data_IF_310174874820
#
_entry.id   IF_310174874820
#
_cell.length_a   1.000
_cell.length_b   1.000
_cell.length_c   1.000
_cell.angle_alpha   90.00
_cell.angle_beta   90.00
_cell.angle_gamma   90.00
#
_symmetry.space_group_name_H-M   'P 1'
#
loop_
_entity.id
_entity.type
_entity.pdbx_description
1 polymer ?
#
# COMPACT_ATOMS: atom_id res chain seq x y z
N UNK A 1 3.71 37.79 58.94
CA UNK A 1 4.15 36.60 58.78
C UNK A 1 3.77 35.78 57.43
N UNK A 2 4.30 36.36 56.07
CA UNK A 2 3.94 35.62 54.90
C UNK A 2 4.87 34.59 54.20
N UNK A 3 5.26 33.58 54.17
CA UNK A 3 6.31 32.93 53.66
C UNK A 3 5.94 32.93 51.93
N UNK A 4 6.50 33.51 51.08
CA UNK A 4 6.28 33.41 49.65
C UNK A 4 8.01 32.34 49.73
N UNK A 5 6.90 31.09 48.81
CA UNK A 5 7.86 30.15 47.98
C UNK A 5 7.63 30.25 46.92
N UNK A 6 9.31 30.60 46.19
CA UNK A 6 9.66 30.57 44.76
C UNK A 6 9.94 29.49 44.43
N UNK A 7 8.73 28.69 43.49
CA UNK A 7 9.54 27.71 42.95
C UNK A 7 9.67 27.59 41.76
N UNK A 8 11.26 27.90 41.81
CA UNK A 8 12.58 27.87 40.19
C UNK A 8 11.77 26.57 39.47
N UNK A 9 11.28 27.37 38.42
CA UNK A 9 10.78 25.91 37.67
C UNK A 9 12.27 25.67 36.48
N UNK A 10 12.81 24.86 36.52
CA UNK A 10 14.54 24.56 35.82
C UNK A 10 13.73 23.58 34.68
N UNK A 11 13.58 24.10 32.83
CA UNK A 11 13.53 23.72 32.26
C UNK A 11 14.62 23.19 31.40
N UNK A 12 14.80 22.31 31.40
CA UNK A 12 15.68 21.16 31.10
C UNK A 12 15.19 20.67 29.47
N UNK A 13 15.51 21.49 28.27
CA UNK A 13 15.63 21.24 27.19
C UNK A 13 16.44 20.20 26.89
N UNK A 14 15.37 19.17 26.51
CA UNK A 14 16.28 17.85 26.17
C UNK A 14 16.43 17.61 24.72
N UNK A 15 17.20 18.47 23.68
CA UNK A 15 17.50 18.56 22.39
C UNK A 15 17.53 16.78 22.06
N UNK A 16 17.06 16.34 22.00
CA UNK A 16 17.33 14.72 21.37
C UNK A 16 17.64 14.96 19.81
N UNK A 17 18.60 15.01 19.41
CA UNK A 17 19.04 14.75 17.95
C UNK A 17 19.67 13.56 18.04
N UNK A 18 18.55 12.83 17.44
CA UNK A 18 18.74 11.22 17.09
C UNK A 18 19.11 11.12 15.97
N UNK A 19 20.72 11.58 15.63
CA UNK A 19 21.06 10.80 14.40
C UNK A 19 21.11 9.14 14.33
N UNK A 20 20.50 8.81 13.38
CA UNK A 20 20.44 7.75 12.86
C UNK A 20 21.25 6.92 12.43
N UNK A 21 22.35 5.93 13.25
CA UNK A 21 23.28 5.45 13.17
C UNK A 21 22.83 3.99 12.17
N UNK A 22 23.84 3.50 11.22
CA UNK A 22 23.19 2.35 10.49
C UNK A 22 23.64 1.10 11.43
N UNK A 23 22.07 0.36 11.65
CA UNK A 23 22.69 -0.95 12.29
C UNK A 23 22.43 -1.68 11.41
N UNK A 24 23.15 -2.49 10.95
CA UNK A 24 22.57 -4.11 10.00
C UNK A 24 22.26 -5.12 11.06
N UNK A 25 20.91 -4.94 11.17
CA UNK A 25 19.83 -5.66 11.92
C UNK A 25 19.08 -6.29 11.41
N UNK A 26 19.54 -8.37 11.28
CA UNK A 26 18.73 -8.74 10.04
C UNK A 26 17.81 -9.36 10.41
N UNK A 27 16.81 -8.62 10.74
CA UNK A 27 15.36 -8.94 11.56
C UNK A 27 14.22 -8.96 10.30
N UNK A 28 13.98 -9.42 9.17
CA UNK A 28 12.47 -8.90 8.72
C UNK A 28 11.20 -8.43 9.07
N UNK A 29 11.48 -6.83 9.60
CA UNK A 29 10.73 -6.26 9.73
C UNK A 29 10.06 -5.13 8.85
N UNK A 30 9.37 -5.78 7.80
CA UNK A 30 8.64 -5.09 6.22
C UNK A 30 8.26 -3.87 7.10
N UNK A 31 9.20 -2.62 6.55
CA UNK A 31 8.61 -1.24 6.31
C UNK A 31 7.61 -1.23 6.08
N UNK A 32 6.89 -0.90 6.85
CA UNK A 32 4.88 -0.70 6.01
C UNK A 32 5.29 0.69 5.90
N UNK A 33 5.03 0.86 4.64
CA UNK A 33 5.25 2.43 4.07
C UNK A 33 3.44 3.06 3.75
N UNK A 34 3.42 3.85 5.20
CA UNK A 34 2.04 4.20 4.98
C UNK A 34 1.88 4.78 4.35
N UNK A 35 2.68 5.53 3.55
CA UNK A 35 2.55 6.81 2.52
C UNK A 35 2.25 6.13 1.23
N UNK A 36 1.32 7.19 0.75
CA UNK A 36 1.40 7.55 -1.08
C UNK A 36 2.63 6.95 -1.41
N UNK A 37 2.34 6.58 -1.79
CA UNK A 37 3.72 6.45 -3.23
C UNK A 37 3.65 6.26 -4.71
N UNK A 38 4.54 6.84 -5.55
CA UNK A 38 4.25 6.59 -7.09
C UNK A 38 4.80 5.63 -7.69
N UNK A 39 5.83 5.40 -6.54
CA UNK A 39 6.79 4.24 -7.24
C UNK A 39 6.01 2.95 -6.93
N UNK A 40 5.74 2.22 -7.91
CA UNK A 40 5.39 0.75 -8.00
C UNK A 40 6.14 -0.47 -6.85
N UNK A 41 5.41 -0.92 -6.33
CA UNK A 41 6.58 -2.41 -4.95
C UNK A 41 5.32 -2.66 -4.58
N UNK A 42 4.37 -3.40 -5.03
CA UNK A 42 3.37 -4.37 -4.00
C UNK A 42 4.33 -5.15 -3.09
N UNK A 43 3.38 -5.61 -1.92
CA UNK A 43 4.06 -6.53 -1.30
C UNK A 43 3.90 -7.77 -1.45
N UNK A 44 4.80 -8.62 -0.93
CA UNK A 44 5.47 -10.19 -1.94
C UNK A 44 4.25 -10.83 -1.42
N UNK A 45 3.21 -10.85 -0.75
CA UNK A 45 2.05 -11.62 -0.73
C UNK A 45 1.38 -11.35 -1.58
N UNK A 46 0.38 -9.89 -2.25
CA UNK A 46 -0.06 -10.13 -3.25
C UNK A 46 0.29 -10.48 -4.89
N UNK A 47 1.80 -10.68 -5.05
CA UNK A 47 2.33 -11.10 -5.87
C UNK A 47 1.80 -12.42 -6.80
N UNK A 48 1.16 -12.41 -7.99
CA UNK A 48 0.93 -13.24 -8.37
C UNK A 48 -0.63 -12.85 -9.52
N UNK A 49 -1.40 -14.02 -10.08
CA UNK A 49 -2.29 -14.07 -11.04
C UNK A 49 -3.25 -14.32 -9.63
N UNK A 50 -4.68 -13.75 -9.62
CA UNK A 50 -5.59 -13.68 -8.82
C UNK A 50 -7.03 -13.88 -9.47
N UNK A 51 -7.84 -14.85 -9.71
CA UNK A 51 -8.84 -14.78 -10.53
C UNK A 51 -10.38 -14.64 -9.19
N UNK A 52 -11.17 -13.49 -10.20
CA UNK A 52 -12.41 -13.73 -9.75
C UNK A 52 -13.11 -13.63 -10.52
N UNK A 53 -14.51 -13.52 -10.13
CA UNK A 53 -15.87 -14.21 -11.02
C UNK A 53 -15.81 -13.35 -12.45
N UNK A 54 -15.45 -12.34 -12.26
CA UNK A 54 -15.60 -11.11 -13.32
C UNK A 54 -14.40 -10.88 -14.23
N UNK A 55 -13.24 -10.54 -13.19
CA UNK A 55 -11.85 -10.17 -13.24
C UNK A 55 -11.04 -10.56 -12.40
N UNK A 56 -9.51 -10.49 -13.19
CA UNK A 56 -8.75 -11.36 -12.62
C UNK A 56 -7.47 -10.28 -12.56
N UNK A 57 -6.71 -10.31 -11.06
CA UNK A 57 -5.85 -9.07 -11.46
C UNK A 57 -4.48 -9.79 -11.24
N UNK A 58 -3.60 -9.49 -11.47
CA UNK A 58 -2.42 -9.89 -11.89
C UNK A 58 -1.29 -8.87 -11.01
N UNK A 59 -0.41 -8.87 -10.37
CA UNK A 59 0.34 -8.21 -9.55
C UNK A 59 1.76 -8.79 -9.49
N UNK A 60 2.55 -8.05 -10.42
CA UNK A 60 4.02 -8.62 -10.62
C UNK A 60 5.09 -7.77 -10.00
N UNK A 61 6.74 -7.64 -10.15
CA UNK A 61 7.33 -6.78 -9.23
C UNK A 61 7.20 -5.37 -9.87
N UNK A 62 6.95 -5.17 -11.37
CA UNK A 62 7.06 -4.23 -12.27
C UNK A 62 5.53 -3.82 -12.88
N UNK A 63 4.60 -4.64 -12.52
CA UNK A 63 3.58 -4.52 -13.74
C UNK A 63 2.41 -5.34 -12.73
N UNK A 64 1.49 -4.08 -12.87
CA UNK A 64 -0.22 -4.36 -12.36
C UNK A 64 -1.34 -4.44 -13.52
N UNK A 65 -1.77 -5.52 -13.89
CA UNK A 65 -3.04 -5.95 -14.77
C UNK A 65 -3.88 -5.75 -14.32
N UNK A 66 -5.11 -5.81 -14.78
CA UNK A 66 -6.79 -5.69 -14.75
C UNK A 66 -6.55 -6.78 -16.12
N UNK A 67 -7.26 -7.89 -15.79
CA UNK A 67 -8.06 -8.45 -16.85
C UNK A 67 -9.25 -9.18 -16.78
N UNK A 68 -10.20 -8.08 -17.33
CA UNK A 68 -11.44 -8.24 -17.31
C UNK A 68 -12.20 -10.11 -18.48
N UNK A 69 -12.63 -10.84 -17.90
CA UNK A 69 -13.54 -11.90 -18.39
C UNK A 69 -13.74 -12.06 -20.09
N UNK A 70 -14.60 -10.62 -19.96
CA UNK A 70 -14.96 -10.10 -21.61
C UNK A 70 -14.10 -8.42 -21.30
N UNK A 71 -13.68 -8.55 -22.40
CA UNK A 71 -12.83 -7.10 -22.98
C UNK A 71 -11.43 -6.85 -23.01
N UNK A 72 -11.15 -6.08 -22.90
CA UNK A 72 -9.37 -5.84 -23.09
C UNK A 72 -8.50 -5.71 -21.95
N UNK A 73 -7.41 -6.31 -21.51
CA UNK A 73 -6.57 -6.62 -20.67
C UNK A 73 -6.02 -5.10 -20.49
N UNK A 74 -6.28 -4.45 -19.69
CA UNK A 74 -5.34 -2.75 -19.08
C UNK A 74 -4.41 -3.51 -17.95
N UNK A 75 -2.71 -3.19 -18.75
CA UNK A 75 -1.53 -3.32 -17.83
C UNK A 75 -1.47 -1.80 -17.74
N UNK A 76 -0.49 -1.95 -16.38
CA UNK A 76 0.62 -1.10 -16.19
C UNK A 76 1.91 -1.06 -15.49
N UNK A 77 2.68 -0.53 -16.61
CA UNK A 77 4.23 -1.57 -16.34
C UNK A 77 4.78 0.16 -15.68
N UNK A 78 6.14 -0.09 -14.99
CA UNK A 78 6.71 0.84 -14.20
C UNK A 78 7.42 1.65 -15.46
N UNK A 79 7.34 1.34 -16.95
CA UNK A 79 7.98 2.05 -17.99
C UNK A 79 7.37 2.42 -19.08
N UNK A 80 5.94 2.23 -18.60
CA UNK A 80 5.29 3.18 -19.74
C UNK A 80 3.83 3.04 -19.90
N UNK A 81 2.53 3.32 -20.27
CA UNK A 81 1.21 3.16 -20.25
C UNK A 81 0.53 3.67 -18.59
N UNK A 82 0.88 4.17 -17.75
CA UNK A 82 0.17 4.66 -16.63
C UNK A 82 1.05 5.71 -16.15
N UNK A 83 0.20 6.70 -16.63
CA UNK A 83 0.83 8.38 -15.77
C UNK A 83 -0.24 7.88 -14.06
N UNK A 84 0.43 7.89 -13.18
CA UNK A 84 -0.08 8.07 -11.78
C UNK A 84 -0.78 6.20 -11.44
N UNK A 85 0.65 5.52 -11.05
CA UNK A 85 0.37 4.58 -10.05
C UNK A 85 0.30 5.26 -8.61
N UNK A 86 -1.03 5.34 -7.74
CA UNK A 86 -0.60 5.41 -6.62
C UNK A 86 -0.90 4.17 -5.90
N UNK A 87 0.20 3.83 -4.96
CA UNK A 87 -0.05 2.95 -3.67
C UNK A 87 0.30 2.94 -2.38
N UNK A 88 -0.35 2.45 -1.71
CA UNK A 88 0.00 2.42 -0.35
C UNK A 88 -0.30 0.92 0.66
N UNK A 89 1.09 0.71 1.23
CA UNK A 89 0.78 -0.67 2.66
C UNK A 89 0.20 0.15 3.13
N UNK A 90 -0.98 -0.20 3.63
CA UNK A 90 -1.92 0.37 4.69
C UNK A 90 -1.28 -0.63 6.09
N UNK A 91 -1.28 -1.58 6.02
CA UNK A 91 -0.48 -2.68 6.75
C UNK A 91 -0.19 -3.97 6.33
N UNK A 92 0.44 -4.83 7.35
CA UNK A 92 0.63 -6.40 6.32
C UNK A 92 -0.17 -6.86 5.93
N UNK A 93 -1.41 -6.58 5.70
CA UNK A 93 -2.36 -7.62 5.10
C UNK A 93 -3.36 -6.53 4.37
N UNK A 94 -3.21 -5.36 4.27
CA UNK A 94 -4.14 -4.31 3.45
C UNK A 94 -3.27 -3.59 2.30
N UNK A 95 -3.55 -3.75 1.19
CA UNK A 95 -2.56 -3.01 -0.04
C UNK A 95 -3.62 -2.27 -0.70
N UNK A 96 -2.90 -1.06 -0.89
CA UNK A 96 -3.98 0.02 -1.88
C UNK A 96 -3.40 0.03 -3.46
N UNK A 97 -3.83 0.55 -3.80
CA UNK A 97 -3.53 0.72 -5.65
C UNK A 97 -4.43 1.26 -6.73
N UNK A 98 -3.79 1.78 -7.09
CA UNK A 98 -4.78 3.02 -7.92
C UNK A 98 -3.86 2.81 -9.31
N UNK A 99 -4.74 2.76 -10.18
CA UNK A 99 -3.64 3.02 -11.67
C UNK A 99 -4.61 3.82 -12.36
N UNK A 100 -4.21 5.29 -13.32
CA UNK A 100 -4.84 5.84 -14.38
C UNK A 100 -4.47 5.43 -15.38
N UNK A 101 -5.17 5.18 -16.50
CA UNK A 101 -4.67 4.81 -17.60
C UNK A 101 -4.71 6.10 -18.50
N UNK A 102 -3.34 6.26 -19.40
CA UNK A 102 -2.94 7.33 -20.39
C UNK A 102 -3.40 7.89 -21.09
N UNK A 103 -4.57 7.27 -21.51
CA UNK A 103 -5.00 7.80 -23.34
C UNK A 103 -6.52 7.90 -23.02
N UNK A 104 -6.84 9.49 -22.46
CA UNK A 104 -7.97 10.23 -22.29
C UNK A 104 -9.05 9.64 -21.83
N UNK A 105 -8.70 8.80 -20.32
CA UNK A 105 -10.01 8.25 -19.93
C UNK A 105 -9.52 8.78 -17.85
N UNK A 106 -10.67 9.29 -17.57
CA UNK A 106 -10.45 9.26 -16.14
C UNK A 106 -11.24 8.18 -15.62
N UNK A 107 -10.55 6.87 -16.29
CA UNK A 107 -10.80 5.60 -15.65
C UNK A 107 -9.83 5.24 -14.88
N UNK A 108 -10.20 5.16 -13.55
CA UNK A 108 -9.12 4.92 -12.73
C UNK A 108 -9.34 3.48 -12.10
N UNK A 109 -8.56 2.29 -12.01
CA UNK A 109 -8.43 0.80 -11.76
C UNK A 109 -7.68 0.80 -10.60
N UNK A 110 -8.06 0.13 -10.12
CA UNK A 110 -7.79 -0.66 -8.72
C UNK A 110 -8.59 -0.31 -7.36
N UNK A 111 -8.11 -0.56 -6.24
CA UNK A 111 -8.87 -0.66 -4.99
C UNK A 111 -7.61 -1.20 -3.94
N UNK A 112 -8.29 -1.22 -2.69
CA UNK A 112 -7.82 -1.55 -1.63
C UNK A 112 -8.24 -3.51 -1.55
N UNK A 113 -6.93 -4.12 -1.28
CA UNK A 113 -6.77 -5.80 -1.61
C UNK A 113 -6.48 -5.99 -0.05
N UNK A 114 -7.29 -7.09 0.93
CA UNK A 114 -7.00 -7.52 2.08
C UNK A 114 -6.26 -9.19 1.56
N UNK A 115 -5.43 -9.16 2.05
CA UNK A 115 -4.57 -10.79 2.34
C UNK A 115 -6.00 -10.97 3.32
N UNK A 116 -6.61 -12.68 2.85
CA UNK A 116 -7.10 -13.48 3.69
C UNK A 116 -6.10 -14.35 3.90
N UNK A 117 -6.00 -14.80 2.90
CA UNK A 117 -4.46 -16.47 2.76
C UNK A 117 -3.98 -16.40 2.32
N UNK A 118 -2.94 -17.66 2.26
CA UNK A 118 -1.41 -17.18 0.93
C UNK A 118 -2.70 -17.82 -0.08
N UNK A 119 -3.52 -17.80 -0.27
CA UNK A 119 -4.22 -18.62 -1.65
C UNK A 119 -5.72 -17.68 -2.18
N UNK A 120 -6.30 -16.87 -1.03
CA UNK A 120 -7.24 -15.60 -1.30
C UNK A 120 -6.52 -14.19 -0.63
N UNK A 121 -7.65 -13.21 -1.90
CA UNK A 121 -7.05 -11.82 -1.21
C UNK A 121 -8.49 -11.08 -1.71
N UNK A 122 -9.49 -10.44 -0.68
CA UNK A 122 -10.67 -9.70 -1.26
C UNK A 122 -10.24 -8.22 -1.40
N UNK A 123 -11.29 -8.03 -2.32
CA UNK A 123 -11.27 -6.52 -2.82
C UNK A 123 -12.12 -5.67 -1.75
N UNK A 124 -11.83 -4.82 -0.87
CA UNK A 124 -12.55 -4.03 0.11
C UNK A 124 -13.52 -2.94 -0.81
N UNK A 125 -14.47 -2.90 0.11
CA UNK A 125 -15.48 -1.69 -0.58
C UNK A 125 -15.27 -0.23 0.15
N UNK A 126 -15.55 0.91 0.21
CA UNK A 126 -15.34 1.61 1.11
C UNK A 126 -15.41 1.81 2.71
N UNK A 127 -16.13 1.27 2.70
CA UNK A 127 -16.60 0.51 4.68
C UNK A 127 -15.45 -0.57 4.80
N UNK A 128 -14.81 -0.85 3.63
CA UNK A 128 -13.81 -1.76 4.33
C UNK A 128 -14.25 -2.67 4.75
N UNK A 129 -15.06 -3.78 4.31
CA UNK A 129 -15.44 -4.78 4.43
C UNK A 129 -14.80 -5.53 3.17
N UNK A 130 -15.08 -6.90 2.72
CA UNK A 130 -14.95 -7.62 1.43
C UNK A 130 -15.77 -7.73 0.77
N UNK A 131 -15.88 -7.32 -0.27
CA UNK A 131 -17.21 -7.48 -1.37
C UNK A 131 -16.87 -8.20 -2.18
N UNK A 132 -15.94 -8.68 -2.73
CA UNK A 132 -15.76 -9.63 -3.52
C UNK A 132 -14.18 -10.57 -3.49
N UNK A 133 -14.00 -11.74 -3.54
CA UNK A 133 -13.06 -12.72 -2.93
C UNK A 133 -12.22 -13.40 -4.28
N UNK A 134 -10.97 -13.71 -4.57
CA UNK A 134 -10.29 -13.59 -5.61
C UNK A 134 -9.24 -15.19 -5.26
N UNK A 135 -9.12 -15.85 -5.86
CA UNK A 135 -8.52 -16.75 -5.29
C UNK A 135 -7.34 -16.91 -6.07
N UNK A 136 -5.97 -17.03 -5.61
CA UNK A 136 -4.42 -17.27 -6.40
C UNK A 136 -4.45 -18.30 -7.43
N UNK A 137 -3.98 -18.54 -8.62
CA UNK A 137 -3.43 -19.32 -9.60
C UNK A 137 -2.28 -19.99 -9.34
#
# INVERSE_FOLDING_TARGET
MKKIFLFVVALVGIISCSKSSDDKGNNGTENIDTQETTTYSPPDWIIGTWKGEYVSYVFEKDRFCVKPKIGLSNCSTTKGYAKGVVQKRIDANNYFIKMQLVENTTTVIGGTFRKISDTQIGWLNPNGEVEETYTKE
#
